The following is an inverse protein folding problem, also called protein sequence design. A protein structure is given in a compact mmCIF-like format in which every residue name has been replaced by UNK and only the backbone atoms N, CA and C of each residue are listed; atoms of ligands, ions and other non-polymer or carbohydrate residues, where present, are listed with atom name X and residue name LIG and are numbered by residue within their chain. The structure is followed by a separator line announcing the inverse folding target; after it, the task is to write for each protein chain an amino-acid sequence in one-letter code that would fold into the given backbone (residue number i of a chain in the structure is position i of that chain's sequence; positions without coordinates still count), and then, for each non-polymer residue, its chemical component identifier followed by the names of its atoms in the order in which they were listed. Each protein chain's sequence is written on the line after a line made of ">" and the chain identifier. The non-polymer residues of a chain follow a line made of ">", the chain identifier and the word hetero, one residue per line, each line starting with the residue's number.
data_IF_883857145680
#
_entry.id   IF_883857145680
#
_cell.length_a   1.000
_cell.length_b   1.000
_cell.length_c   1.000
_cell.angle_alpha   90.00
_cell.angle_beta   90.00
_cell.angle_gamma   90.00
#
_symmetry.space_group_name_H-M   'P 1'
#
loop_
_entity.id
_entity.type
_entity.pdbx_description
1 polymer ?
#
# COMPACT_ATOMS: atom_id res chain seq x y z
N UNK A 1 19.92 1.63 2.17
CA UNK A 1 20.25 2.27 3.55
C UNK A 1 21.70 2.34 3.77
N UNK A 2 22.42 2.82 4.51
CA UNK A 2 24.00 2.80 4.54
C UNK A 2 24.41 1.88 5.17
N UNK A 3 26.04 1.27 4.37
CA UNK A 3 26.05 -0.11 4.67
C UNK A 3 26.98 0.38 5.94
N UNK A 4 27.31 1.31 6.81
CA UNK A 4 26.88 1.08 8.20
C UNK A 4 26.05 0.79 9.24
N UNK A 5 24.80 1.34 8.90
CA UNK A 5 23.39 1.09 9.27
C UNK A 5 23.01 -0.48 9.30
N UNK A 6 23.43 -0.72 7.98
CA UNK A 6 22.99 -2.41 7.58
C UNK A 6 24.15 -3.23 8.96
N UNK A 7 25.10 -2.97 8.72
CA UNK A 7 26.75 -3.51 9.33
C UNK A 7 25.58 -4.12 11.11
N UNK A 8 25.58 -2.57 11.70
CA UNK A 8 24.88 -2.40 12.72
C UNK A 8 23.19 -3.29 13.08
N UNK A 9 22.46 -2.83 11.78
CA UNK A 9 21.21 -3.96 11.98
C UNK A 9 21.73 -5.46 11.99
N UNK A 10 22.31 -5.96 11.24
CA UNK A 10 23.38 -7.29 11.17
C UNK A 10 23.56 -7.94 12.58
N UNK A 11 24.44 -6.96 13.19
CA UNK A 11 24.65 -6.99 14.72
C UNK A 11 23.84 -7.01 15.86
N UNK A 12 22.40 -6.80 15.40
CA UNK A 12 21.45 -6.85 16.33
C UNK A 12 20.57 -7.89 15.48
N UNK A 13 21.03 -8.87 14.79
CA UNK A 13 20.38 -10.01 14.20
C UNK A 13 19.14 -10.07 13.51
N UNK A 14 19.52 -8.85 12.49
CA UNK A 14 18.35 -8.59 11.43
C UNK A 14 19.01 -9.34 10.30
N UNK A 15 18.30 -10.03 9.47
CA UNK A 15 18.82 -11.04 8.38
C UNK A 15 18.63 -10.77 6.63
N UNK A 16 17.52 -10.39 7.10
CA UNK A 16 16.89 -9.72 5.52
C UNK A 16 16.56 -8.31 5.33
N UNK A 17 16.60 -7.43 4.47
CA UNK A 17 16.01 -6.09 3.63
C UNK A 17 15.75 -6.22 2.63
N UNK A 18 14.28 -6.21 2.48
CA UNK A 18 13.81 -5.12 1.32
C UNK A 18 13.96 -4.35 0.70
N UNK A 19 14.59 -2.69 1.41
CA UNK A 19 14.74 -1.60 1.13
C UNK A 19 15.73 -1.37 -0.06
N UNK A 20 16.45 -2.16 -0.91
CA UNK A 20 17.16 -1.70 -1.95
C UNK A 20 16.50 -1.07 -3.17
N UNK A 21 16.81 0.03 -3.58
CA UNK A 21 16.16 0.23 -4.72
C UNK A 21 17.09 0.83 -5.81
N UNK A 22 18.58 -0.20 -5.74
CA UNK A 22 19.45 0.43 -6.69
C UNK A 22 20.17 -1.08 -6.75
N UNK A 23 20.74 -1.17 -7.97
CA UNK A 23 21.95 -2.31 -8.32
C UNK A 23 22.76 -2.27 -6.76
N UNK A 24 23.56 -1.24 -6.83
CA UNK A 24 24.66 -1.05 -6.01
C UNK A 24 24.32 -1.41 -4.43
N UNK A 25 23.20 -1.17 -4.12
CA UNK A 25 22.25 -0.99 -2.91
C UNK A 25 22.08 -2.55 -2.65
N UNK A 26 21.83 -3.37 -3.16
CA UNK A 26 21.35 -4.71 -3.48
C UNK A 26 22.50 -5.52 -3.26
N UNK A 27 23.42 -5.31 -4.06
CA UNK A 27 25.05 -6.16 -3.99
C UNK A 27 25.43 -5.72 -2.53
N UNK A 28 25.43 -4.67 -2.03
CA UNK A 28 25.93 -4.23 -0.69
C UNK A 28 24.87 -4.77 0.37
N UNK A 29 23.82 -5.68 0.15
CA UNK A 29 23.37 -6.26 1.01
C UNK A 29 23.52 -7.87 0.59
N UNK A 30 23.80 -8.28 0.18
CA UNK A 30 24.17 -9.87 0.00
C UNK A 30 25.23 -9.50 0.16
N UNK A 31 26.71 -8.60 -0.15
CA UNK A 31 28.05 -8.96 0.48
C UNK A 31 28.40 -8.59 1.90
N UNK A 32 26.87 -7.70 2.75
CA UNK A 32 26.95 -7.62 4.12
C UNK A 32 26.51 -9.26 4.29
N UNK A 33 26.27 -10.12 3.75
CA UNK A 33 25.54 -11.48 4.22
C UNK A 33 24.04 -11.53 4.27
N UNK A 34 23.44 -10.33 3.97
CA UNK A 34 21.68 -10.37 3.92
C UNK A 34 21.09 -11.45 2.91
N UNK A 35 20.01 -11.81 3.35
CA UNK A 35 18.76 -11.81 2.06
C UNK A 35 18.66 -10.88 1.55
N UNK A 36 18.53 -10.56 0.80
CA UNK A 36 18.00 -9.29 0.17
C UNK A 36 16.91 -10.11 -0.81
N UNK A 37 15.91 -9.31 -0.60
CA UNK A 37 14.78 -9.32 -1.19
C UNK A 37 14.03 -7.73 -1.95
N UNK A 38 14.37 -8.69 -3.18
CA UNK A 38 13.93 -7.51 -4.24
C UNK A 38 12.24 -7.27 -4.32
N UNK A 39 11.74 -6.35 -3.86
CA UNK A 39 10.46 -5.26 -3.85
C UNK A 39 9.69 -5.01 -4.96
N UNK A 40 8.94 -5.30 -5.68
CA UNK A 40 8.05 -4.86 -6.90
C UNK A 40 6.82 -4.19 -6.70
N UNK A 41 6.71 -2.71 -6.86
CA UNK A 41 5.79 -2.36 -6.11
C UNK A 41 5.07 -1.14 -6.97
N UNK A 42 3.84 -0.81 -7.28
CA UNK A 42 3.25 0.23 -8.04
C UNK A 42 4.23 1.96 -7.37
N UNK A 43 4.69 1.91 -6.80
CA UNK A 43 6.10 3.18 -6.10
C UNK A 43 7.29 2.81 -6.18
N UNK A 44 7.66 1.85 -6.58
CA UNK A 44 8.69 0.92 -6.49
C UNK A 44 9.29 -0.13 -7.28
N UNK A 45 8.69 0.19 -9.02
CA UNK A 45 8.58 -1.00 -10.17
C UNK A 45 10.36 -1.12 -10.12
N UNK A 46 11.32 -1.25 -9.55
CA UNK A 46 12.52 -1.43 -9.71
C UNK A 46 13.21 -2.45 -9.97
N UNK A 47 12.21 -3.63 -10.09
CA UNK A 47 12.65 -5.28 -9.47
C UNK A 47 13.23 -4.96 -10.88
N UNK A 48 12.55 -5.05 -12.21
CA UNK A 48 13.26 -5.50 -13.53
C UNK A 48 15.13 -5.20 -13.96
N UNK A 49 14.94 -3.54 -13.46
CA UNK A 49 16.47 -2.93 -13.45
C UNK A 49 17.77 -3.41 -12.34
N UNK A 50 16.71 -4.20 -11.65
CA UNK A 50 17.40 -4.58 -10.29
C UNK A 50 18.14 -5.82 -10.73
N UNK A 51 17.30 -6.84 -11.52
CA UNK A 51 17.98 -7.94 -11.40
C UNK A 51 18.38 -8.51 -12.61
N UNK A 52 18.43 -7.07 -13.57
CA UNK A 52 19.26 -7.06 -14.58
C UNK A 52 20.48 -6.62 -14.63
N UNK A 53 20.90 -5.28 -13.47
CA UNK A 53 22.04 -4.82 -13.19
C UNK A 53 22.72 -5.89 -12.84
N UNK A 54 22.09 -6.90 -11.32
CA UNK A 54 22.46 -8.10 -11.09
C UNK A 54 23.39 -8.71 -11.67
N UNK A 55 22.52 -9.64 -12.93
CA UNK A 55 23.30 -9.79 -13.68
C UNK A 55 24.55 -9.55 -14.60
N UNK A 56 24.38 -8.32 -15.14
CA UNK A 56 25.59 -7.92 -15.50
C UNK A 56 26.36 -7.42 -14.86
N UNK A 57 26.48 -7.44 -13.57
CA UNK A 57 27.55 -6.90 -12.29
C UNK A 57 27.77 -8.16 -12.15
N UNK A 58 27.84 -9.39 -12.82
CA UNK A 58 28.36 -10.88 -12.39
C UNK A 58 27.91 -11.79 -11.51
N UNK A 59 26.75 -11.76 -11.28
CA UNK A 59 26.10 -12.37 -9.60
C UNK A 59 25.71 -13.72 -10.35
N UNK A 60 26.34 -14.35 -10.29
CA UNK A 60 26.08 -16.04 -10.12
C UNK A 60 25.52 -16.93 -9.00
N UNK A 61 25.01 -16.43 -7.90
CA UNK A 61 24.36 -17.35 -7.15
C UNK A 61 23.28 -16.37 -6.36
N UNK A 62 21.96 -16.90 -6.46
CA UNK A 62 20.99 -16.26 -5.89
C UNK A 62 20.10 -16.45 -4.65
N UNK A 63 20.96 -17.53 -3.62
CA UNK A 63 20.24 -18.14 -2.64
C UNK A 63 19.88 -17.46 -0.96
N UNK A 64 20.54 -16.43 -1.41
CA UNK A 64 20.25 -15.25 -0.62
C UNK A 64 19.35 -13.98 -1.30
N UNK A 65 18.66 -14.11 -2.31
CA UNK A 65 17.61 -13.51 -2.86
C UNK A 65 16.33 -13.99 -2.76
N UNK A 66 15.36 -12.97 -2.71
CA UNK A 66 13.89 -13.22 -2.44
C UNK A 66 13.21 -12.05 -3.48
N UNK A 67 12.03 -12.40 -3.74
CA UNK A 67 11.04 -11.12 -4.25
C UNK A 67 9.63 -11.07 -3.41
N UNK A 68 9.28 -10.02 -3.49
CA UNK A 68 7.88 -9.60 -2.57
C UNK A 68 6.77 -8.71 -3.32
N UNK A 69 5.64 -8.61 -3.64
CA UNK A 69 5.19 -7.60 -4.28
C UNK A 69 5.05 -5.84 -3.02
N UNK A 70 5.32 -6.45 -2.12
CA UNK A 70 5.23 -5.67 -0.94
C UNK A 70 3.79 -4.97 -0.52
N UNK A 71 2.56 -5.72 -1.25
CA UNK A 71 1.10 -5.86 -0.63
C UNK A 71 0.92 -4.15 -1.27
N UNK A 72 0.69 -4.51 -2.72
CA UNK A 72 0.66 -2.94 -3.96
C UNK A 72 -0.92 -2.93 -4.23
N UNK A 73 -1.48 -1.78 -4.28
CA UNK A 73 -2.90 -1.40 -4.66
C UNK A 73 -3.35 -2.63 -6.00
N UNK A 74 -5.05 -2.84 -5.84
CA UNK A 74 -5.62 -3.64 -7.05
C UNK A 74 -5.09 -3.32 -8.45
N UNK A 75 -4.87 -2.39 -8.82
CA UNK A 75 -4.31 -1.81 -10.41
C UNK A 75 -3.23 -2.49 -10.13
N UNK A 76 -1.98 -2.60 -9.71
CA UNK A 76 -0.91 -2.93 -10.05
C UNK A 76 -1.08 -4.43 -10.20
N UNK A 77 -1.54 -5.42 -9.63
CA UNK A 77 -1.79 -6.91 -10.32
C UNK A 77 -2.50 -7.46 -10.99
N UNK A 78 -2.62 -6.36 -12.29
CA UNK A 78 -3.82 -6.37 -13.69
C UNK A 78 -2.64 -7.39 -14.30
N UNK A 79 -1.41 -7.29 -13.98
CA UNK A 79 -0.58 -8.20 -15.43
C UNK A 79 0.09 -9.38 -14.41
N UNK A 80 -0.33 -9.52 -13.03
CA UNK A 80 -0.31 -11.10 -12.64
C UNK A 80 0.79 -10.19 -11.23
N UNK A 81 0.80 -11.37 -9.87
CA UNK A 81 1.45 -11.53 -9.05
C UNK A 81 2.85 -11.75 -8.83
N UNK A 82 3.57 -13.06 -8.57
CA UNK A 82 4.38 -13.67 -8.25
C UNK A 82 4.96 -14.14 -9.60
N UNK A 83 3.92 -14.49 -10.50
CA UNK A 83 3.80 -15.02 -12.00
C UNK A 83 4.45 -14.09 -12.80
N UNK A 84 4.21 -12.65 -11.94
CA UNK A 84 4.69 -11.61 -12.95
C UNK A 84 6.28 -11.37 -12.64
N UNK A 85 6.49 -11.40 -11.33
CA UNK A 85 7.62 -11.39 -10.95
C UNK A 85 8.74 -12.03 -11.74
N UNK A 86 8.44 -13.50 -11.65
CA UNK A 86 8.99 -14.46 -12.50
C UNK A 86 9.23 -14.12 -13.86
N UNK A 87 8.63 -13.89 -14.26
CA UNK A 87 8.61 -13.25 -15.90
C UNK A 87 9.30 -12.08 -15.97
N UNK A 88 9.25 -11.10 -15.34
CA UNK A 88 10.31 -9.82 -15.57
C UNK A 88 11.88 -10.33 -14.87
N UNK A 89 11.80 -11.31 -14.42
CA UNK A 89 13.30 -12.29 -14.13
C UNK A 89 13.78 -12.66 -14.89
N UNK A 90 13.16 -13.54 -15.69
CA UNK A 90 13.12 -14.41 -16.99
C UNK A 90 13.79 -13.00 -18.09
N UNK A 91 12.84 -12.31 -18.14
CA UNK A 91 12.99 -11.45 -19.17
C UNK A 91 14.48 -10.16 -18.82
N UNK A 92 14.87 -10.25 -17.50
CA UNK A 92 15.97 -9.62 -17.28
C UNK A 92 17.37 -10.36 -17.13
N UNK A 93 17.03 -11.75 -17.61
CA UNK A 93 18.25 -12.62 -17.86
C UNK A 93 18.46 -13.68 -16.84
N UNK A 94 17.95 -13.67 -15.62
CA UNK A 94 18.18 -14.67 -14.92
C UNK A 94 17.60 -15.99 -15.17
N UNK A 95 18.34 -17.31 -15.14
CA UNK A 95 17.93 -18.45 -15.68
C UNK A 95 16.68 -19.17 -15.17
N UNK A 96 16.09 -19.62 -15.34
CA UNK A 96 14.62 -20.59 -14.93
C UNK A 96 14.36 -20.91 -13.89
N UNK A 97 15.34 -22.10 -13.36
CA UNK A 97 15.29 -22.77 -12.63
C UNK A 97 15.88 -21.82 -11.53
N UNK A 98 16.43 -20.39 -11.55
CA UNK A 98 17.04 -19.61 -10.57
C UNK A 98 16.16 -18.98 -10.60
N UNK A 99 15.33 -18.31 -11.40
CA UNK A 99 13.98 -17.96 -10.96
C UNK A 99 12.58 -17.89 -10.17
N UNK A 100 12.41 -19.52 -10.53
CA UNK A 100 11.89 -20.01 -9.65
C UNK A 100 12.44 -20.66 -7.96
N UNK A 101 13.53 -20.85 -8.05
CA UNK A 101 14.20 -20.94 -6.87
C UNK A 101 13.84 -19.39 -5.88
N UNK A 102 14.20 -18.63 -6.51
CA UNK A 102 13.67 -17.49 -5.79
C UNK A 102 12.28 -17.50 -5.55
N UNK A 103 11.62 -18.04 -6.28
CA UNK A 103 9.79 -17.09 -6.05
C UNK A 103 9.89 -18.92 -5.16
N UNK A 104 10.27 -19.67 -4.51
CA UNK A 104 10.01 -20.88 -4.09
C UNK A 104 11.20 -20.99 -2.73
N UNK A 105 11.75 -22.03 -3.49
CA UNK A 105 12.87 -22.84 -2.37
C UNK A 105 13.87 -21.77 -1.40
N UNK A 106 14.27 -20.30 -2.05
CA UNK A 106 14.80 -19.58 -1.31
C UNK A 106 13.94 -19.03 -0.49
N UNK A 107 12.49 -18.68 -0.22
CA UNK A 107 11.84 -18.23 0.48
C UNK A 107 11.40 -19.35 1.64
N UNK A 108 11.08 -20.54 1.11
CA UNK A 108 10.77 -21.38 1.93
C UNK A 108 12.14 -21.13 3.25
N UNK A 109 13.57 -21.55 2.65
CA UNK A 109 15.15 -21.74 3.13
C UNK A 109 15.11 -20.69 4.35
N UNK A 110 15.21 -19.46 3.81
CA UNK A 110 14.80 -18.65 4.54
C UNK A 110 14.02 -18.77 5.89
N UNK A 111 12.91 -18.97 5.66
CA UNK A 111 11.93 -18.94 7.27
C UNK A 111 11.85 -20.28 7.74
N UNK A 112 12.98 -21.13 7.35
CA UNK A 112 13.16 -22.20 7.94
C UNK A 112 12.19 -23.60 7.31
N UNK A 113 11.23 -22.78 6.58
CA UNK A 113 10.12 -23.89 5.86
C UNK A 113 10.88 -25.18 5.20
N UNK A 114 11.79 -24.95 4.66
CA UNK A 114 12.50 -26.22 3.60
C UNK A 114 12.09 -27.47 3.59
N UNK A 115 12.04 -27.76 4.79
CA UNK A 115 11.16 -28.68 5.40
C UNK A 115 9.80 -29.19 5.01
N UNK A 116 8.82 -28.36 4.59
CA UNK A 116 7.51 -28.23 4.42
C UNK A 116 7.14 -27.89 2.57
N UNK A 117 8.00 -26.60 2.33
CA UNK A 117 7.50 -25.71 1.52
C UNK A 117 8.64 -25.82 0.70
N UNK A 118 8.33 -25.09 -1.07
CA UNK A 118 9.47 -24.53 -1.81
C UNK A 118 9.98 -25.96 -2.55
N UNK A 119 10.31 -27.14 -2.67
CA UNK A 119 10.42 -28.22 -3.74
C UNK A 119 9.75 -29.69 -3.10
N UNK A 120 9.26 -29.65 -4.58
CA UNK A 120 8.72 -31.19 -4.85
C UNK A 120 9.59 -32.23 -4.61
N UNK A 121 9.24 -32.66 -3.27
CA UNK A 121 10.14 -34.04 -2.90
C UNK A 121 8.90 -34.92 -1.72
N UNK A 122 9.16 -35.67 -1.64
CA UNK A 122 8.61 -36.95 -0.26
C UNK A 122 8.70 -36.36 0.67
N UNK A 123 7.50 -36.05 1.59
CA UNK A 123 7.69 -35.64 2.74
C UNK A 123 7.11 -33.89 2.82
N UNK A 124 7.03 -33.25 1.65
CA UNK A 124 6.66 -31.91 1.43
C UNK A 124 5.50 -31.64 1.65
N UNK A 125 4.61 -30.67 1.82
CA UNK A 125 3.00 -30.38 1.69
C UNK A 125 3.28 -29.82 -0.09
N UNK A 126 1.94 -30.87 -0.42
CA UNK A 126 1.82 -30.72 -2.09
C UNK A 126 1.20 -29.10 -2.44
N UNK A 127 1.71 -27.77 -2.60
CA UNK A 127 1.76 -26.96 -2.92
C UNK A 127 2.13 -26.84 -4.12
N UNK A 128 1.75 -27.24 -5.44
CA UNK A 128 1.88 -27.36 -6.82
C UNK A 128 1.40 -26.57 -7.88
N UNK A 129 2.04 -25.95 -8.66
CA UNK A 129 1.73 -24.47 -9.63
C UNK A 129 2.39 -25.69 -11.15
N UNK A 130 1.09 -25.63 -12.04
CA UNK A 130 1.20 -26.57 -13.11
C UNK A 130 1.56 -25.37 -14.54
N UNK A 131 2.59 -25.56 -14.86
CA UNK A 131 2.57 -24.70 -15.98
C UNK A 131 2.36 -25.06 -17.77
N UNK A 132 2.22 -24.28 -18.56
CA UNK A 132 1.97 -24.77 -20.03
C UNK A 132 3.41 -25.03 -20.32
N UNK A 133 4.64 -23.99 -19.99
CA UNK A 133 6.01 -24.22 -20.22
C UNK A 133 6.85 -23.65 -19.54
N UNK A 134 8.10 -23.92 -19.41
CA UNK A 134 9.14 -23.49 -18.08
C UNK A 134 9.61 -22.43 -18.06
N UNK A 135 8.76 -21.61 -19.10
CA UNK A 135 8.83 -19.78 -19.38
C UNK A 135 7.45 -19.13 -19.41
N UNK A 136 6.74 -20.27 -19.38
CA UNK A 136 4.91 -19.58 -18.64
C UNK A 136 4.99 -19.37 -17.51
N UNK A 137 4.91 -18.33 -16.32
CA UNK A 137 5.22 -18.79 -14.86
C UNK A 137 3.44 -18.69 -14.29
N UNK A 138 2.84 -17.91 -15.44
CA UNK A 138 1.49 -17.87 -15.11
C UNK A 138 0.82 -19.76 -14.90
N UNK A 139 0.29 -20.35 -13.85
CA UNK A 139 -0.05 -21.79 -13.78
C UNK A 139 -1.43 -21.52 -14.25
N UNK A 140 -2.00 -23.02 -15.12
CA UNK A 140 -2.79 -23.04 -15.50
C UNK A 140 -3.85 -23.99 -14.87
N UNK A 141 -3.06 -24.81 -13.66
CA UNK A 141 -3.72 -25.40 -12.46
C UNK A 141 -2.75 -25.21 -11.20
N UNK A 142 -3.33 -25.73 -10.33
CA UNK A 142 -3.01 -25.43 -8.84
C UNK A 142 -3.55 -26.21 -7.75
N UNK A 143 -2.80 -26.75 -7.04
CA UNK A 143 -2.78 -27.46 -5.93
C UNK A 143 -2.24 -26.93 -4.44
N UNK A 144 -3.17 -26.79 -3.86
CA UNK A 144 -2.96 -26.30 -2.14
C UNK A 144 -3.40 -27.95 -1.80
N UNK A 145 -1.72 -27.87 -0.44
CA UNK A 145 -2.49 -28.94 0.42
C UNK A 145 -2.98 -30.48 -0.20
N UNK A 146 -2.48 -31.17 -2.20
CA UNK A 146 -3.18 -31.96 -2.47
C UNK A 146 -4.10 -31.52 -2.98
N UNK A 147 -4.84 -30.43 -2.39
CA UNK A 147 -6.06 -29.74 -2.42
C UNK A 147 -6.32 -29.23 -4.20
N UNK A 148 -7.15 -29.39 -5.19
CA UNK A 148 -7.11 -28.54 -6.74
C UNK A 148 -7.94 -27.06 -6.10
N UNK A 149 -7.05 -26.53 -6.59
CA UNK A 149 -7.54 -24.53 -5.95
C UNK A 149 -8.10 -24.34 -7.42
N UNK A 150 -7.32 -24.72 -8.42
CA UNK A 150 -7.59 -23.99 -9.49
C UNK A 150 -7.42 -25.55 -10.95
N UNK A 151 -8.07 -25.77 -11.78
CA UNK A 151 -8.37 -26.84 -12.32
C UNK A 151 -8.75 -26.34 -13.94
N UNK A 152 -8.24 -26.13 -14.97
CA UNK A 152 -8.53 -26.05 -16.57
C UNK A 152 -9.17 -24.49 -16.13
N UNK A 153 -8.59 -23.33 -15.90
CA UNK A 153 -8.69 -22.23 -15.42
C UNK A 153 -9.88 -21.66 -14.68
N UNK A 154 -10.59 -22.88 -14.46
CA UNK A 154 -11.59 -22.56 -13.01
C UNK A 154 -11.43 -22.78 -11.89
N UNK A 155 -11.69 -21.62 -10.94
CA UNK A 155 -11.08 -21.51 -9.42
C UNK A 155 -12.05 -22.68 -8.85
N UNK A 156 -11.94 -23.49 -7.95
CA UNK A 156 -12.00 -24.31 -7.11
C UNK A 156 -11.48 -24.39 -5.70
N UNK A 157 -11.71 -23.50 -5.22
CA UNK A 157 -11.10 -23.48 -3.61
C UNK A 157 -12.56 -23.72 -2.87
N UNK A 158 -12.59 -24.49 -1.62
CA UNK A 158 -13.19 -24.99 -0.91
C UNK A 158 -13.73 -23.77 -0.16
N UNK A 159 -15.23 -23.77 -0.08
CA UNK A 159 -16.17 -22.70 0.30
C UNK A 159 -15.94 -22.15 1.89
N UNK A 160 -15.32 -23.31 2.96
CA UNK A 160 -15.52 -23.41 3.96
C UNK A 160 -14.00 -22.32 4.51
N UNK A 161 -13.22 -21.92 3.39
CA UNK A 161 -11.70 -21.43 3.68
C UNK A 161 -12.29 -19.49 3.47
N UNK A 162 -13.18 -19.49 3.21
CA UNK A 162 -13.69 -18.01 2.93
C UNK A 162 -14.65 -17.80 4.15
N UNK A 163 -15.64 -18.33 4.47
CA UNK A 163 -16.28 -18.08 5.87
C UNK A 163 -15.56 -17.94 6.66
N UNK A 164 -14.55 -18.37 7.08
CA UNK A 164 -13.90 -18.53 8.31
C UNK A 164 -12.91 -17.35 8.02
N UNK A 165 -12.18 -16.59 7.27
CA UNK A 165 -11.67 -15.54 6.39
C UNK A 165 -12.84 -14.12 7.71
N UNK A 166 -14.15 -14.20 6.37
CA UNK A 166 -15.14 -13.39 6.92
C UNK A 166 -15.25 -13.21 8.43
N UNK A 167 -15.38 -14.52 9.09
CA UNK A 167 -15.57 -14.27 10.88
C UNK A 167 -14.60 -13.62 11.24
N UNK A 168 -13.35 -13.66 10.64
CA UNK A 168 -11.82 -12.83 11.29
C UNK A 168 -12.27 -11.50 10.91
N UNK A 169 -12.61 -11.15 9.49
CA UNK A 169 -12.83 -9.89 9.22
C UNK A 169 -14.32 -9.15 9.24
N UNK A 170 -15.07 -8.80 10.28
CA UNK A 170 -16.43 -8.88 10.21
C UNK A 170 -16.81 -7.45 9.77
N UNK A 171 -17.86 -7.32 9.30
CA UNK A 171 -18.66 -5.77 8.37
C UNK A 171 -18.30 -4.90 9.63
N UNK A 172 -17.71 -3.63 9.04
CA UNK A 172 -17.56 -2.44 10.05
C UNK A 172 -19.09 -1.66 9.93
N UNK A 173 -18.66 -0.53 10.90
CA UNK A 173 -20.07 0.25 11.03
C UNK A 173 -19.21 1.51 11.55
N UNK A 174 -19.77 2.58 11.04
CA UNK A 174 -19.26 4.02 11.25
C UNK A 174 -20.39 5.02 11.76
N UNK A 175 -20.13 5.00 12.90
CA UNK A 175 -21.65 5.41 13.76
C UNK A 175 -21.84 7.11 14.18
N UNK A 176 -20.83 7.57 13.83
CA UNK A 176 -20.33 9.35 14.32
C UNK A 176 -20.93 9.86 12.98
N UNK A 177 -21.68 11.11 13.63
CA UNK A 177 -21.99 12.34 12.44
C UNK A 177 -21.23 13.38 12.58
N UNK A 178 -20.60 14.15 11.78
CA UNK A 178 -20.00 15.40 11.02
C UNK A 178 -21.10 16.37 11.77
N UNK A 179 -20.59 17.52 12.29
CA UNK A 179 -21.13 18.61 12.07
C UNK A 179 -20.46 20.08 11.74
N UNK A 180 -20.68 21.18 11.50
CA UNK A 180 -19.95 22.20 10.71
C UNK A 180 -19.14 23.01 11.95
N UNK A 181 -18.73 22.06 13.11
CA UNK A 181 -17.90 22.58 13.94
C UNK A 181 -16.53 21.89 14.23
N UNK A 182 -17.14 20.58 13.62
CA UNK A 182 -16.06 19.68 12.90
C UNK A 182 -15.31 19.86 11.83
N UNK A 183 -15.48 21.01 11.18
CA UNK A 183 -14.63 21.55 10.11
C UNK A 183 -13.60 22.95 10.35
N UNK A 184 -13.60 23.03 11.67
CA UNK A 184 -12.32 23.91 12.22
C UNK A 184 -11.37 24.05 11.79
N UNK A 185 -10.57 24.24 10.65
CA UNK A 185 -9.53 24.60 10.71
C UNK A 185 -8.60 26.04 11.34
N UNK A 186 -7.60 25.80 12.51
CA UNK A 186 -7.19 26.59 13.06
C UNK A 186 -5.57 26.54 13.24
N UNK A 187 -4.67 25.85 12.54
CA UNK A 187 -3.24 25.51 12.47
C UNK A 187 -2.79 26.72 11.47
N UNK A 188 -1.60 27.49 12.09
CA UNK A 188 -1.04 27.92 11.15
C UNK A 188 -0.15 27.13 10.17
N UNK A 189 0.03 26.12 10.22
CA UNK A 189 1.15 25.38 9.84
C UNK A 189 0.19 24.46 9.12
N UNK A 190 0.27 23.84 8.00
CA UNK A 190 0.25 22.67 7.07
C UNK A 190 1.12 21.72 6.96
N UNK A 191 0.87 20.40 6.12
CA UNK A 191 1.87 19.50 5.52
C UNK A 191 2.33 19.73 4.11
N UNK A 192 3.35 19.71 3.55
CA UNK A 192 3.51 19.79 2.28
C UNK A 192 4.30 18.41 1.34
N UNK A 193 3.59 18.57 0.54
CA UNK A 193 3.69 16.87 -0.28
C UNK A 193 5.06 16.95 -0.82
N UNK A 194 5.85 16.68 -0.32
CA UNK A 194 7.60 17.20 -1.67
C UNK A 194 7.13 15.67 -2.82
N UNK A 195 6.84 14.21 -2.47
CA UNK A 195 6.82 13.61 -2.97
C UNK A 195 5.48 12.74 -2.65
N UNK A 196 5.15 11.41 -2.44
CA UNK A 196 4.18 10.42 -2.25
C UNK A 196 4.69 10.29 -1.10
N UNK A 197 6.31 10.00 -0.50
CA UNK A 197 6.47 9.88 0.84
C UNK A 197 7.01 10.32 1.97
N UNK A 198 7.55 12.14 1.36
CA UNK A 198 8.39 13.16 1.95
C UNK A 198 7.20 14.02 2.76
N UNK A 199 7.08 14.41 3.30
CA UNK A 199 6.02 15.40 4.35
C UNK A 199 7.37 16.70 4.65
N UNK A 200 6.52 17.87 4.46
CA UNK A 200 7.35 18.78 4.90
C UNK A 200 6.30 19.74 5.96
N UNK A 201 6.84 20.67 7.09
CA UNK A 201 5.90 21.38 7.20
C UNK A 201 5.69 22.82 6.61
N UNK A 202 4.92 23.58 6.03
CA UNK A 202 4.99 25.08 5.56
C UNK A 202 3.77 25.50 6.40
N UNK A 203 4.43 26.85 6.09
CA UNK A 203 2.98 27.80 6.48
C UNK A 203 1.92 28.17 5.53
N UNK A 204 0.38 28.01 5.84
CA UNK A 204 -0.57 27.73 5.14
C UNK A 204 -0.62 29.11 4.40
N UNK A 205 -1.31 29.34 3.47
CA UNK A 205 -0.86 30.46 2.58
C UNK A 205 -2.76 30.91 2.05
N UNK A 206 -3.51 30.00 2.68
CA UNK A 206 -5.16 30.49 1.84
C UNK A 206 -5.90 30.42 3.44
N UNK A 207 -6.45 31.54 3.51
CA UNK A 207 -7.90 31.50 4.78
C UNK A 207 -8.90 30.16 4.48
N UNK A 208 -8.99 29.34 5.72
CA UNK A 208 -9.44 28.29 6.02
C UNK A 208 -11.02 27.96 6.91
N UNK A 209 -10.97 29.15 6.98
CA UNK A 209 -12.47 29.82 7.63
C UNK A 209 -13.64 29.67 6.37
N UNK A 210 -13.34 29.56 5.60
CA UNK A 210 -14.08 29.76 4.16
C UNK A 210 -15.03 27.98 4.02
N UNK A 211 -16.13 28.19 3.30
CA UNK A 211 -16.36 26.84 2.91
C UNK A 211 -15.51 25.89 1.99
N UNK A 212 -14.94 26.93 1.13
CA UNK A 212 -14.17 26.10 0.29
C UNK A 212 -13.15 26.81 -0.55
N UNK A 213 -11.89 26.34 -0.36
CA UNK A 213 -10.82 26.61 -0.96
C UNK A 213 -10.56 27.49 -2.00
N UNK A 214 -9.84 28.39 -2.32
CA UNK A 214 -10.00 28.93 -3.96
C UNK A 214 -9.64 27.59 -5.12
N UNK A 215 -10.11 27.38 -5.78
CA UNK A 215 -10.39 26.85 -7.08
C UNK A 215 -8.83 27.02 -7.88
N UNK A 216 -8.52 25.88 -8.23
CA UNK A 216 -7.07 25.67 -8.82
C UNK A 216 -5.81 25.82 -7.48
N UNK A 217 -5.93 26.45 -6.48
CA UNK A 217 -4.83 25.86 -5.30
C UNK A 217 -4.70 24.73 -5.69
N UNK A 218 -3.16 24.73 -4.55
CA UNK A 218 -2.56 23.48 -4.34
C UNK A 218 -2.50 22.95 -2.58
N UNK A 219 -3.84 23.96 -2.25
CA UNK A 219 -3.89 23.64 -0.74
C UNK A 219 -5.45 22.67 -0.28
N UNK A 220 -5.07 21.82 0.20
CA UNK A 220 -6.70 20.68 0.25
C UNK A 220 -6.58 20.97 2.08
N UNK A 221 -8.26 21.42 2.33
CA UNK A 221 -8.32 20.61 3.80
C UNK A 221 -7.84 19.34 3.91
N UNK A 222 -6.87 19.05 5.12
CA UNK A 222 -7.14 17.75 5.78
C UNK A 222 -7.59 17.39 6.88
N UNK A 223 -7.77 15.97 7.23
CA UNK A 223 -8.11 15.98 8.57
C UNK A 223 -8.71 14.75 9.08
N UNK A 224 -8.37 14.47 10.17
CA UNK A 224 -7.49 12.82 10.54
C UNK A 224 -8.83 12.61 11.94
N UNK A 225 -9.48 11.68 11.19
CA UNK A 225 -11.03 11.42 12.80
C UNK A 225 -10.70 10.23 13.31
N UNK A 226 -10.81 9.82 14.82
CA UNK A 226 -11.02 9.02 15.64
C UNK A 226 -12.44 8.12 15.17
N UNK A 227 -12.00 7.02 14.86
CA UNK A 227 -13.62 6.07 14.20
C UNK A 227 -14.96 6.14 14.92
N UNK A 228 -14.33 6.28 16.78
CA UNK A 228 -15.44 6.34 17.85
C UNK A 228 -15.71 8.16 17.11
N UNK A 229 -15.66 8.80 16.65
CA UNK A 229 -15.16 10.30 16.82
C UNK A 229 -15.03 11.07 18.63
N UNK A 230 -13.58 10.31 19.06
CA UNK A 230 -13.21 10.78 20.33
C UNK A 230 -12.31 11.94 19.69
N UNK A 231 -11.65 12.45 18.74
CA UNK A 231 -10.65 13.38 18.96
C UNK A 231 -10.59 13.18 17.25
N UNK A 232 -9.88 14.70 17.09
CA UNK A 232 -10.18 15.08 15.66
C UNK A 232 -8.40 15.94 15.32
N UNK A 233 -8.08 15.90 14.23
CA UNK A 233 -7.05 16.63 14.00
C UNK A 233 -7.42 17.29 12.55
N UNK A 234 -7.46 18.42 12.28
CA UNK A 234 -7.42 19.24 11.64
C UNK A 234 -6.81 20.72 10.59
N UNK A 235 -5.71 20.40 9.56
CA UNK A 235 -4.76 20.93 9.35
C UNK A 235 -5.37 21.25 7.30
N UNK A 236 -4.05 21.67 6.80
CA UNK A 236 -4.21 21.39 5.38
C UNK A 236 -2.97 21.03 4.87
N UNK A 237 -3.23 20.38 3.92
CA UNK A 237 -2.47 19.37 2.98
C UNK A 237 -2.10 20.42 1.42
N UNK A 238 -0.44 20.66 1.32
CA UNK A 238 -0.21 21.23 -0.31
C UNK A 238 -0.24 20.13 -0.93
N UNK A 239 -0.01 20.40 -2.81
CA UNK A 239 0.42 19.28 -3.27
C UNK A 239 -0.17 18.14 -3.61
N UNK A 240 -1.58 17.66 -3.01
CA UNK A 240 -2.37 16.58 -3.00
C UNK A 240 -2.91 16.35 -4.36
N UNK A 241 -3.61 17.36 -4.50
CA UNK A 241 -4.36 17.67 -5.77
C UNK A 241 -4.89 18.63 -5.76
N UNK A 242 -5.22 19.20 -7.57
CA UNK A 242 -5.75 21.02 -7.53
C UNK A 242 -7.34 21.38 -7.28
N UNK A 243 -7.91 20.31 -7.80
CA UNK A 243 -9.50 19.95 -7.93
C UNK A 243 -10.51 18.65 -7.23
N UNK A 244 -9.86 18.11 -6.57
CA UNK A 244 -10.71 17.51 -5.52
C UNK A 244 -11.74 17.88 -4.66
N UNK A 245 -13.04 18.06 -4.83
CA UNK A 245 -14.37 18.36 -4.30
C UNK A 245 -13.92 17.89 -2.70
N UNK A 246 -14.10 16.34 -2.23
CA UNK A 246 -14.24 15.78 -1.16
C UNK A 246 -13.88 14.49 -1.68
N UNK A 247 -12.89 13.72 -0.84
CA UNK A 247 -12.31 12.69 -1.07
C UNK A 247 -11.85 12.48 0.88
N UNK A 248 -12.72 10.58 1.48
CA UNK A 248 -12.74 10.64 2.26
C UNK A 248 -12.34 9.06 2.35
N UNK A 249 -11.51 8.02 3.30
CA UNK A 249 -10.64 7.26 3.04
C UNK A 249 -10.99 6.74 4.46
N UNK A 250 -11.30 5.42 5.13
CA UNK A 250 -11.17 5.05 6.16
C UNK A 250 -9.58 3.75 5.99
N UNK A 251 -9.28 3.72 4.61
CA UNK A 251 -8.12 2.69 4.81
C UNK A 251 -7.02 4.12 5.09
N UNK A 252 -6.60 3.94 6.29
CA UNK A 252 -5.12 4.08 6.65
C UNK A 252 -4.52 3.57 7.63
N UNK A 253 -2.97 3.57 8.14
CA UNK A 253 -2.41 2.72 9.00
C UNK A 253 -2.93 3.15 10.28
N UNK A 254 -3.71 3.82 10.72
CA UNK A 254 -4.29 4.07 12.05
C UNK A 254 -5.51 3.44 12.65
N UNK A 255 -6.29 3.01 10.80
CA UNK A 255 -7.57 2.62 11.52
C UNK A 255 -8.09 3.62 11.26
N UNK A 256 -8.36 5.26 11.31
CA UNK A 256 -8.67 6.37 11.43
C UNK A 256 -9.52 6.66 9.97
N UNK A 257 -10.30 7.72 9.90
CA UNK A 257 -11.13 8.31 8.76
C UNK A 257 -10.11 9.68 8.32
N UNK A 258 -9.74 9.44 7.37
CA UNK A 258 -8.32 10.29 6.38
C UNK A 258 -9.74 11.51 5.68
N UNK A 259 -9.87 12.52 5.47
CA UNK A 259 -10.71 13.43 4.88
C UNK A 259 -9.56 14.45 4.05
N UNK A 260 -9.69 14.61 2.95
CA UNK A 260 -8.87 15.44 1.92
C UNK A 260 -10.02 16.39 1.11
N UNK A 261 -9.47 17.61 0.89
CA UNK A 261 -10.48 17.86 -0.29
C UNK A 261 -10.58 19.84 -0.26
N UNK A 262 -11.50 20.13 -1.26
CA UNK A 262 -11.18 21.78 -1.56
C UNK A 262 -12.66 21.91 -0.62
N UNK A 263 -13.50 21.66 -0.92
CA UNK A 263 -14.82 21.91 -0.30
C UNK A 263 -15.50 21.09 0.93
N UNK A 264 -15.75 21.82 2.03
CA UNK A 264 -16.45 20.90 3.58
C UNK A 264 -17.29 20.49 2.97
N UNK A 265 -18.51 20.97 2.19
CA UNK A 265 -19.64 20.55 1.58
C UNK A 265 -19.59 18.92 1.35
N UNK A 266 -18.15 18.63 0.35
CA UNK A 266 -18.01 17.63 -0.73
C UNK A 266 -17.16 16.25 0.23
N UNK A 267 -16.62 17.27 1.32
CA UNK A 267 -15.89 16.05 2.19
C UNK A 267 -17.03 15.58 3.13
N UNK A 268 -18.13 15.93 3.59
CA UNK A 268 -19.41 15.51 4.33
C UNK A 268 -20.05 15.00 3.67
N UNK A 269 -20.31 15.33 2.42
CA UNK A 269 -20.99 13.99 1.39
C UNK A 269 -20.41 12.59 1.33
N UNK A 270 -19.51 12.81 1.24
CA UNK A 270 -18.14 11.80 0.79
C UNK A 270 -17.97 10.85 2.34
N UNK A 271 -18.08 11.50 3.65
CA UNK A 271 -18.60 10.77 4.56
C UNK A 271 -19.72 9.94 4.99
N UNK A 272 -20.37 10.76 4.59
CA UNK A 272 -22.05 10.00 4.56
C UNK A 272 -22.18 8.95 4.07
N UNK A 273 -21.56 8.80 2.42
CA UNK A 273 -21.67 8.14 1.55
C UNK A 273 -20.91 6.56 2.02
N UNK A 274 -19.61 6.81 2.33
CA UNK A 274 -18.13 6.10 2.42
C UNK A 274 -19.31 5.36 4.33
N UNK A 275 -20.17 5.51 4.87
CA UNK A 275 -20.53 5.09 6.00
C UNK A 275 -21.66 4.30 5.72
N UNK A 276 -22.38 4.54 4.51
CA UNK A 276 -22.99 3.44 3.62
C UNK A 276 -22.86 1.83 4.06
N UNK A 277 -21.23 1.88 3.70
CA UNK A 277 -20.59 0.80 3.97
C UNK A 277 -19.96 0.37 4.78
N UNK A 278 -20.12 1.11 5.61
CA UNK A 278 -18.82 1.06 7.06
C UNK A 278 -17.56 1.12 7.09
N UNK A 279 -17.25 1.81 5.80
CA UNK A 279 -15.93 2.05 4.80
C UNK A 279 -15.36 1.62 4.17
N UNK A 280 -14.68 2.39 3.18
CA UNK A 280 -14.19 2.49 1.83
C UNK A 280 -13.37 3.94 1.32
N UNK A 281 -12.89 4.36 0.33
CA UNK A 281 -12.76 5.32 -0.20
C UNK A 281 -13.77 6.02 -0.78
N UNK A 282 -14.36 6.97 -0.88
CA UNK A 282 -15.01 7.87 -1.57
C UNK A 282 -15.04 9.73 -2.37
N UNK A 283 -14.64 9.66 -3.45
CA UNK A 283 -14.66 11.06 -4.16
C UNK A 283 -16.04 11.23 -4.46
N UNK A 284 -15.95 12.54 -4.03
CA UNK A 284 -16.86 13.41 -4.24
C UNK A 284 -16.56 14.88 -5.00
N UNK A 285 -17.86 15.48 -5.52
CA UNK A 285 -17.48 16.43 -6.22
C UNK A 285 -18.70 16.84 -6.60
N UNK A 286 -19.08 18.58 -6.12
CA UNK A 286 -20.39 19.01 -6.63
C UNK A 286 -21.74 18.39 -5.65
N UNK A 287 -20.89 17.74 -4.45
CA UNK A 287 -22.13 16.91 -4.17
C UNK A 287 -22.26 15.48 -4.62
N UNK A 288 -22.11 15.09 -5.89
CA UNK A 288 -22.36 13.97 -6.59
C UNK A 288 -20.99 13.02 -6.18
N UNK A 289 -21.26 11.50 -6.29
CA UNK A 289 -20.18 11.09 -6.19
C UNK A 289 -19.39 10.53 -7.55
N UNK A 290 -18.56 10.58 -7.32
CA UNK A 290 -17.30 10.40 -8.94
C UNK A 290 -16.85 9.26 -8.78
N UNK A 291 -16.39 8.36 -7.75
CA UNK A 291 -15.89 7.19 -7.88
C UNK A 291 -15.80 6.97 -6.25
N UNK A 292 -15.71 5.47 -5.93
CA UNK A 292 -15.58 4.68 -4.71
C UNK A 292 -14.88 3.22 -4.43
N UNK A 293 -14.68 2.87 -3.60
CA UNK A 293 -14.18 1.59 -3.42
C UNK A 293 -14.76 1.31 -2.28
N UNK A 294 -15.63 0.77 -1.83
CA UNK A 294 -16.02 -0.32 -0.66
C UNK A 294 -15.54 -1.11 -0.04
N UNK A 295 -14.57 -0.49 1.30
CA UNK A 295 -14.06 -1.67 1.60
C UNK A 295 -15.14 -2.09 3.03
N UNK A 296 -16.07 -3.39 3.02
CA UNK A 296 -16.67 -3.37 3.91
C UNK A 296 -16.33 -4.19 4.87
N UNK A 297 -15.29 -4.84 5.09
CA UNK A 297 -14.77 -5.79 5.83
C UNK A 297 -13.76 -4.63 7.06
N UNK A 298 -14.15 -5.04 8.46
CA UNK A 298 -13.16 -3.95 9.10
C UNK A 298 -13.06 -2.35 8.97
N UNK A 299 -13.90 -1.69 7.67
CA UNK A 299 -13.15 -0.78 6.57
C UNK A 299 -12.00 -0.27 6.41
N UNK A 300 -11.71 -1.58 6.22
CA UNK A 300 -10.33 -1.64 5.34
C UNK A 300 -10.13 -2.27 4.04
N UNK A 301 -11.05 -3.54 4.10
CA UNK A 301 -10.73 -4.71 2.81
C UNK A 301 -11.99 -5.25 2.87
N UNK A 302 -12.17 -5.10 1.15
CA UNK A 302 -13.04 -5.27 0.56
C UNK A 302 -13.41 -6.84 0.29
N UNK A 303 -14.54 -6.73 0.18
CA UNK A 303 -14.79 -8.34 -0.09
C UNK A 303 -15.47 -8.86 -1.66
N UNK A 304 -15.10 -8.13 -2.23
CA UNK A 304 -15.30 -8.20 -3.94
C UNK A 304 -14.46 -8.48 -4.48
N UNK A 305 -14.33 -9.73 -5.50
CA UNK A 305 -13.16 -10.16 -6.49
C UNK A 305 -12.49 -9.14 -6.76
N UNK A 306 -11.04 -10.00 -7.18
CA UNK A 306 -10.07 -8.91 -7.28
C UNK A 306 -10.14 -8.08 -7.99
N UNK A 307 -10.76 -8.92 -9.80
CA UNK A 307 -10.95 -8.18 -11.01
C UNK A 307 -11.96 -7.07 -11.02
N UNK A 308 -12.89 -7.31 -9.74
CA UNK A 308 -14.24 -6.34 -9.30
C UNK A 308 -13.49 -5.11 -8.98
N UNK A 309 -12.36 -5.47 -8.25
CA UNK A 309 -12.41 -4.17 -7.40
C UNK A 309 -10.98 -3.68 -8.29
N UNK A 310 -10.02 -4.43 -8.98
CA UNK A 310 -9.35 -3.78 -9.86
C UNK A 310 -10.19 -2.25 -10.44
N UNK A 311 -11.42 -2.82 -11.32
CA UNK A 311 -12.34 -2.00 -12.00
C UNK A 311 -12.91 -0.85 -10.72
N UNK A 312 -12.85 -0.61 -9.90
CA UNK A 312 -13.39 -0.02 -8.90
C UNK A 312 -11.88 1.50 -8.43
N UNK A 313 -10.93 0.70 -8.23
CA UNK A 313 -9.63 1.40 -7.68
C UNK A 313 -9.59 2.17 -8.74
N UNK A 314 -9.02 1.27 -10.30
CA UNK A 314 -9.16 2.05 -11.56
C UNK A 314 -9.56 3.25 -12.06
N UNK A 315 -11.11 3.11 -11.22
CA UNK A 315 -12.04 4.27 -11.72
C UNK A 315 -11.50 5.69 -10.82
N UNK A 316 -11.30 5.27 -9.00
CA UNK A 316 -10.63 6.27 -8.43
C UNK A 316 -9.31 6.91 -9.12
N UNK A 317 -8.78 5.95 -8.95
CA UNK A 317 -7.13 6.28 -9.44
C UNK A 317 -7.53 7.29 -10.73
N UNK A 318 -7.47 7.24 -11.72
CA UNK A 318 -8.26 8.07 -13.32
C UNK A 318 -8.76 9.27 -12.51
N UNK A 319 -9.80 8.77 -11.92
CA UNK A 319 -10.53 10.51 -10.91
C UNK A 319 -9.60 11.44 -10.27
N UNK A 320 -8.79 10.39 -9.71
CA UNK A 320 -7.80 11.62 -8.49
C UNK A 320 -6.79 12.25 -9.80
N UNK A 321 -6.05 11.66 -10.58
CA UNK A 321 -5.21 12.06 -11.74
C UNK A 321 -6.02 13.15 -12.55
N UNK A 322 -7.28 13.11 -13.10
CA UNK A 322 -7.58 13.80 -13.66
C UNK A 322 -7.76 15.23 -12.84
N UNK A 323 -8.28 15.28 -11.50
CA UNK A 323 -8.08 16.10 -10.63
C UNK A 323 -6.67 16.95 -10.48
N UNK A 324 -5.88 16.27 -10.52
CA UNK A 324 -4.07 17.26 -10.39
C UNK A 324 -3.73 16.27 -9.30
N UNK A 325 -4.30 15.50 -8.70
CA UNK A 325 -3.20 14.60 -8.39
C UNK A 325 -1.63 13.91 -9.02
N UNK A 326 -0.36 14.21 -8.46
CA UNK A 326 0.80 14.45 -9.25
C UNK A 326 1.80 13.72 -9.11
N UNK A 327 1.37 12.39 -7.93
CA UNK A 327 2.39 11.00 -7.54
C UNK A 327 2.10 10.07 -8.14
N UNK A 328 2.32 9.13 -7.74
CA UNK A 328 2.46 7.85 -8.64
C UNK A 328 0.83 7.16 -8.27
N UNK A 329 0.79 6.91 -6.42
CA UNK A 329 -0.04 6.18 -6.01
C UNK A 329 -0.88 6.79 -4.98
N UNK A 330 -2.11 7.12 -5.40
CA UNK A 330 -2.84 7.70 -4.74
C UNK A 330 -3.47 7.01 -3.38
N UNK A 331 -4.07 5.74 -3.16
CA UNK A 331 -4.05 4.69 -2.36
C UNK A 331 -3.09 5.14 -1.17
N UNK A 332 -1.58 4.58 -1.87
CA UNK A 332 -0.58 4.44 -0.72
C UNK A 332 -0.58 5.58 -0.05
N UNK A 333 -0.56 6.79 -1.36
CA UNK A 333 -0.46 8.30 0.03
C UNK A 333 -1.51 8.49 0.88
N UNK A 334 -2.53 7.67 0.92
CA UNK A 334 -3.89 8.27 2.11
C UNK A 334 -2.96 7.35 3.18
N UNK A 335 -2.23 6.04 2.84
CA UNK A 335 -1.61 5.04 4.05
C UNK A 335 -0.32 5.88 4.08
N UNK A 336 0.09 6.51 3.86
CA UNK A 336 1.62 7.03 4.25
C UNK A 336 1.35 8.26 4.74
N UNK A 337 0.19 8.95 4.56
CA UNK A 337 -0.20 10.32 5.58
C UNK A 337 -0.36 10.19 7.10
N UNK A 338 -0.30 8.95 7.58
CA UNK A 338 -0.21 8.52 9.21
C UNK A 338 0.88 7.47 9.23
N UNK A 339 2.00 7.33 8.26
CA UNK A 339 2.53 6.37 9.04
C UNK A 339 4.36 6.53 9.32
N UNK A 340 4.15 6.40 10.49
CA UNK A 340 5.62 7.31 11.44
C UNK A 340 6.66 6.52 11.54
N UNK A 341 7.04 5.23 10.23
CA UNK A 341 8.00 4.64 9.83
C UNK A 341 8.42 5.15 8.47
N UNK A 342 8.11 6.25 8.52
CA UNK A 342 8.92 7.21 7.24
C UNK A 342 9.24 8.40 7.86
N UNK A 343 10.28 9.19 7.77
CA UNK A 343 10.88 10.18 7.90
C UNK A 343 10.00 11.52 8.03
N UNK A 344 10.51 12.09 8.77
CA UNK A 344 9.87 13.85 8.93
C UNK A 344 8.24 13.95 9.33
N UNK A 345 7.20 14.70 9.00
CA UNK A 345 6.20 14.94 9.54
C UNK A 345 4.78 14.41 9.10
N UNK A 346 4.36 13.59 10.03
CA UNK A 346 2.98 12.71 10.20
C UNK A 346 2.04 13.01 10.77
N UNK A 347 0.52 12.86 9.86
CA UNK A 347 -0.54 13.23 10.85
C UNK A 347 -1.02 11.71 11.22
N UNK A 348 -1.35 11.76 12.86
CA UNK A 348 -1.37 10.72 13.59
C UNK A 348 -2.68 10.90 14.85
N UNK A 349 -3.29 10.00 15.08
CA UNK A 349 -3.94 10.19 16.51
C UNK A 349 -3.77 11.14 17.66
N UNK A 350 -2.40 11.53 17.79
CA UNK A 350 -1.63 11.99 18.98
C UNK A 350 -1.59 13.67 18.21
N UNK A 351 -1.99 14.29 17.18
CA UNK A 351 -1.50 15.07 16.34
C UNK A 351 -0.77 14.86 15.33
N UNK A 352 -0.05 15.63 14.86
CA UNK A 352 1.32 16.56 14.02
C UNK A 352 2.39 16.11 14.74
N UNK A 353 3.07 14.95 14.20
CA UNK A 353 4.08 14.66 14.71
C UNK A 353 5.75 14.39 13.63
N UNK A 354 6.53 14.81 14.63
CA UNK A 354 7.78 14.75 13.72
C UNK A 354 8.70 13.63 13.99
N UNK A 355 8.84 12.82 13.34
CA UNK A 355 9.16 10.73 13.60
C UNK A 355 11.11 11.16 13.59
N UNK A 356 11.40 12.26 13.59
CA UNK A 356 12.70 11.65 13.79
C UNK A 356 13.61 12.56 15.04
N UNK A 357 12.90 13.56 15.22
CA UNK A 357 12.75 14.27 17.06
C UNK A 357 11.87 13.34 18.13
N UNK A 358 11.14 12.30 17.62
CA UNK A 358 10.12 11.76 18.11
C UNK A 358 9.25 12.50 19.01
N UNK A 359 8.70 13.70 18.22
CA UNK A 359 7.97 14.87 19.01
C UNK A 359 6.70 15.52 18.39
N UNK A 360 5.76 15.13 18.61
CA UNK A 360 4.14 15.93 18.83
C UNK A 360 3.94 17.66 19.43
N UNK A 361 4.04 18.06 17.73
CA UNK A 361 4.27 19.55 17.35
C UNK A 361 2.77 20.16 17.37
N UNK A 362 1.98 19.38 17.14
CA UNK A 362 0.60 19.85 17.53
C UNK A 362 -0.15 18.75 17.68
N UNK A 363 -0.86 18.83 19.18
CA UNK A 363 -1.46 18.04 19.74
C UNK A 363 -3.27 17.83 18.50
N UNK A 364 -3.92 16.30 18.73
CA UNK A 364 -5.51 16.13 18.33
C UNK A 364 -6.18 16.81 19.32
N UNK A 365 -7.32 17.15 18.76
CA UNK A 365 -8.39 18.08 19.21
C UNK A 365 -9.20 16.99 19.78
N UNK A 366 -9.87 17.04 21.23
CA UNK A 366 -10.64 15.72 21.95
C UNK A 366 -12.00 16.85 21.42
N UNK A 367 -12.70 15.50 20.97
CA UNK A 367 -14.00 15.64 20.34
C UNK A 367 -15.19 15.96 21.04
#
# INVERSE_FOLDING_TARGET
>A
ASAKTLTKMALYGVTSDHEAMTVEEAMTRLELGYTTTIRYSSIRPDLPDIFKGLVEAGLTQFDKVLVTTDGSTPSFYKAGMMDETIRLMLEAGIPVEEAYRIASYNAARHFNLDHLLGSIAPGRIAHLNFLEAKDAPTPVAVLARGIWVRQADIPCYPAETLDAAYALMPRSEVRISLTEQDFSFSMPVGLEMVNSVIMKLYQVEHDTSVPMLPAGCDESFLMLLDRDGKWRLNTVLKNFATQVGGLVSSYSISGDILMIGKSKRDIQVAFERMKTFGGGIVLVEDGEVIAEVPLTLMGQTSDLPLEDLIVQETALREALFARGYAFEDPVYTLLFLASTHLPYVRITPQGIYEVLRKKVLFPAILR
#
